data_IF_951235978683
#
_entry.id   IF_951235978683
#
_cell.length_a   1.000
_cell.length_b   1.000
_cell.length_c   1.000
_cell.angle_alpha   90.00
_cell.angle_beta   90.00
_cell.angle_gamma   90.00
#
_symmetry.space_group_name_H-M   'P 1'
#
loop_
_entity.id
_entity.type
_entity.pdbx_description
1 polymer ?
#
# COMPACT_ATOMS: atom_id res chain seq x y z
N UNK A 1 -6.08 26.14 5.24
CA UNK A 1 -6.88 25.49 5.99
C UNK A 1 -7.52 26.13 7.83
N UNK A 2 -8.40 26.27 7.79
CA UNK A 2 -8.53 27.21 8.90
C UNK A 2 -9.85 26.23 10.14
N UNK A 3 -9.89 26.39 11.13
CA UNK A 3 -10.51 25.08 11.96
C UNK A 3 -10.93 26.10 13.65
N UNK A 4 -12.17 26.35 13.57
CA UNK A 4 -12.64 26.67 14.76
C UNK A 4 -12.68 25.47 16.09
N UNK A 5 -12.46 26.48 17.13
CA UNK A 5 -11.86 25.39 18.26
C UNK A 5 -13.35 25.06 18.59
N UNK A 6 -13.51 23.76 18.34
CA UNK A 6 -14.89 22.89 19.59
C UNK A 6 -15.55 22.48 18.15
N UNK A 7 -16.09 23.49 16.68
CA UNK A 7 -16.89 23.65 15.88
C UNK A 7 -16.55 21.85 15.70
N UNK A 8 -17.61 21.45 14.14
CA UNK A 8 -16.96 20.48 13.47
C UNK A 8 -16.29 20.98 12.04
N UNK A 9 -15.14 19.63 11.85
CA UNK A 9 -14.37 20.18 10.74
C UNK A 9 -15.10 20.56 9.26
N UNK A 10 -14.25 21.10 8.61
CA UNK A 10 -15.13 21.33 6.99
C UNK A 10 -14.65 20.09 6.44
N UNK A 11 -15.26 19.63 5.67
CA UNK A 11 -15.16 17.87 4.80
C UNK A 11 -14.28 18.51 3.76
N UNK A 12 -12.31 18.81 3.95
CA UNK A 12 -11.71 19.09 3.37
C UNK A 12 -10.69 18.45 2.73
N UNK A 13 -10.66 16.92 3.40
CA UNK A 13 -9.56 16.01 3.21
C UNK A 13 -8.91 15.51 2.03
N UNK A 14 -9.66 16.01 0.82
CA UNK A 14 -9.30 15.98 -0.83
C UNK A 14 -8.28 17.24 -0.91
N UNK A 15 -8.56 18.36 -0.10
CA UNK A 15 -7.58 19.71 -0.65
C UNK A 15 -6.09 18.96 0.34
N UNK A 16 -6.25 18.64 1.70
CA UNK A 16 -5.79 17.83 2.42
C UNK A 16 -4.92 17.17 1.77
N UNK A 17 -5.22 16.00 1.41
CA UNK A 17 -4.11 15.08 0.58
C UNK A 17 -3.52 15.83 -1.06
N UNK A 18 -4.30 16.85 -1.50
CA UNK A 18 -3.38 17.50 -2.64
C UNK A 18 -2.48 18.21 -2.21
N UNK A 19 -2.42 18.66 -1.37
CA UNK A 19 -1.32 19.89 -0.01
C UNK A 19 -0.36 18.68 0.55
N UNK A 20 -0.69 17.57 0.75
CA UNK A 20 0.35 16.46 1.30
C UNK A 20 1.01 15.88 0.27
N UNK A 21 0.47 15.41 -1.04
CA UNK A 21 1.35 15.02 -2.17
C UNK A 21 1.77 15.87 -2.79
N UNK A 22 1.76 17.26 -2.69
CA UNK A 22 2.60 18.38 -3.44
C UNK A 22 3.70 18.76 -2.31
N UNK A 23 3.83 18.07 -1.02
CA UNK A 23 5.07 18.52 -0.43
C UNK A 23 4.58 19.35 1.02
N UNK A 24 3.60 20.08 0.93
CA UNK A 24 2.90 20.68 2.03
C UNK A 24 2.64 19.80 3.34
N UNK A 25 3.49 19.62 3.99
CA UNK A 25 3.23 18.47 5.45
C UNK A 25 4.36 19.64 5.89
N UNK A 26 4.31 19.81 7.55
CA UNK A 26 2.93 18.90 8.20
C UNK A 26 2.07 20.13 7.91
N UNK A 27 0.52 19.40 7.27
CA UNK A 27 -0.68 20.35 7.36
C UNK A 27 -0.80 20.46 8.68
N UNK A 28 -1.61 22.17 8.84
CA UNK A 28 -2.49 22.48 9.78
C UNK A 28 -2.75 21.40 10.89
N UNK A 29 -2.91 21.59 12.19
CA UNK A 29 -3.55 20.63 12.94
C UNK A 29 -4.76 21.15 13.61
N UNK A 30 -5.93 19.95 13.34
CA UNK A 30 -7.06 20.38 13.65
C UNK A 30 -7.57 20.23 14.93
N UNK A 31 -8.33 21.56 15.59
CA UNK A 31 -8.92 22.04 16.74
C UNK A 31 -10.58 21.99 16.71
N UNK A 32 -10.78 21.01 15.51
CA UNK A 32 -12.25 21.17 15.44
C UNK A 32 -12.79 19.04 15.82
N UNK A 33 -13.70 19.20 15.54
CA UNK A 33 -14.58 17.62 15.73
C UNK A 33 -15.06 16.93 14.19
N UNK A 34 -13.94 15.77 14.19
CA UNK A 34 -14.07 15.15 12.72
C UNK A 34 -16.11 14.54 12.47
N UNK A 35 -16.27 14.57 11.76
CA UNK A 35 -18.04 14.30 10.94
C UNK A 35 -18.17 12.80 10.67
N UNK A 36 -18.51 12.23 12.03
CA UNK A 36 -18.93 10.81 11.15
C UNK A 36 -20.09 10.77 10.54
N UNK A 37 -20.38 9.18 10.15
CA UNK A 37 -22.03 8.99 9.54
C UNK A 37 -23.10 8.69 11.37
N UNK A 38 -24.12 9.73 10.83
CA UNK A 38 -25.23 9.62 11.83
C UNK A 38 -25.58 8.00 11.55
N UNK A 39 -26.02 7.29 10.08
CA UNK A 39 -26.23 5.90 9.94
C UNK A 39 -25.29 4.54 10.30
N UNK A 40 -24.25 4.99 11.09
CA UNK A 40 -23.38 4.13 11.70
C UNK A 40 -23.80 2.68 11.98
N UNK A 41 -22.72 1.77 11.59
CA UNK A 41 -23.58 0.31 11.65
C UNK A 41 -21.90 -0.19 12.46
N UNK A 42 -21.57 -1.32 12.91
CA UNK A 42 -21.01 -2.07 13.42
C UNK A 42 -20.53 -2.59 12.90
N UNK A 43 -18.96 -2.20 12.49
CA UNK A 43 -17.94 -3.39 11.49
C UNK A 43 -18.42 -4.81 11.64
N UNK A 44 -18.27 -5.49 10.47
CA UNK A 44 -17.81 -6.93 11.10
C UNK A 44 -16.48 -7.39 11.81
N UNK A 45 -16.94 -8.85 12.45
CA UNK A 45 -15.98 -9.88 13.12
C UNK A 45 -14.61 -9.98 12.14
N UNK A 46 -13.00 -9.83 13.08
CA UNK A 46 -12.15 -10.01 12.30
C UNK A 46 -12.18 -11.27 10.85
N UNK A 47 -12.64 -12.06 11.34
CA UNK A 47 -12.61 -13.11 10.77
C UNK A 47 -13.60 -13.36 8.96
N UNK A 48 -14.54 -12.42 9.50
CA UNK A 48 -15.80 -11.80 7.80
C UNK A 48 -14.82 -10.75 7.50
N UNK A 49 -14.69 -9.52 7.87
CA UNK A 49 -14.00 -8.45 7.71
C UNK A 49 -13.23 -7.99 6.65
N UNK A 50 -12.15 -9.29 6.48
CA UNK A 50 -10.86 -9.38 5.65
C UNK A 50 -11.30 -9.89 4.49
N UNK A 51 -12.73 -10.76 3.88
CA UNK A 51 -13.34 -10.78 2.49
C UNK A 51 -14.62 -10.43 2.16
N UNK A 52 -15.10 -9.86 2.74
CA UNK A 52 -16.61 -9.04 2.78
C UNK A 52 -16.05 -7.53 2.67
N UNK A 53 -17.11 -7.56 1.58
CA UNK A 53 -17.44 -5.44 1.64
C UNK A 53 -18.03 -5.24 2.94
N UNK A 54 -17.35 -4.18 3.46
CA UNK A 54 -18.52 -3.77 4.56
C UNK A 54 -19.50 -2.46 4.00
N UNK A 55 -20.47 -2.30 5.15
CA UNK A 55 -21.17 -1.34 4.98
C UNK A 55 -21.01 -0.08 3.97
N UNK A 56 -22.10 0.26 3.35
CA UNK A 56 -21.89 1.90 2.59
C UNK A 56 -21.96 2.77 3.78
N UNK A 57 -22.68 2.30 5.04
CA UNK A 57 -22.87 3.91 5.91
C UNK A 57 -21.95 4.42 6.27
N UNK A 58 -20.84 3.21 6.90
CA UNK A 58 -19.21 3.53 7.99
C UNK A 58 -18.33 4.45 6.29
N UNK A 59 -19.04 5.02 5.19
CA UNK A 59 -17.55 5.70 4.53
C UNK A 59 -18.75 6.96 4.31
N UNK A 60 -18.26 8.36 4.62
CA UNK A 60 -18.52 9.75 4.02
C UNK A 60 -18.43 9.57 2.38
N UNK A 61 -19.31 9.04 1.71
CA UNK A 61 -19.18 9.37 0.12
C UNK A 61 -18.84 10.41 -0.28
N UNK A 62 -19.71 11.41 0.23
CA UNK A 62 -19.30 13.26 -0.20
C UNK A 62 -18.37 13.77 -1.57
N UNK A 63 -17.13 13.13 -1.43
CA UNK A 63 -16.48 14.05 -2.25
C UNK A 63 -16.00 12.64 -3.13
N UNK A 64 -16.77 11.27 -3.49
CA UNK A 64 -16.09 10.78 -4.05
C UNK A 64 -17.59 10.70 -5.21
N UNK A 65 -17.26 10.28 -6.76
CA UNK A 65 -18.19 9.83 -7.55
C UNK A 65 -19.61 8.94 -7.43
N UNK A 66 -18.86 7.82 -6.70
CA UNK A 66 -19.86 6.71 -5.99
C UNK A 66 -20.01 6.89 -4.82
N UNK A 67 -21.34 6.63 -4.53
CA UNK A 67 -22.22 6.75 -3.35
C UNK A 67 -22.31 5.42 -2.22
N UNK A 68 -21.49 4.39 -3.23
CA UNK A 68 -21.74 3.06 -2.28
C UNK A 68 -20.24 2.27 -3.01
N UNK A 69 -19.66 1.00 -2.23
CA UNK A 69 -18.62 0.03 -2.58
C UNK A 69 -19.32 -0.94 -4.44
N UNK A 70 -20.46 -0.92 -4.33
CA UNK A 70 -20.90 -1.71 -5.45
C UNK A 70 -21.07 -0.85 -6.96
N UNK A 71 -21.16 0.79 -6.74
CA UNK A 71 -20.55 1.52 -7.55
C UNK A 71 -19.14 1.87 -8.25
N UNK A 72 -18.36 0.79 -7.14
CA UNK A 72 -16.64 0.91 -7.54
C UNK A 72 -15.93 0.03 -8.53
N UNK A 73 -16.95 -1.35 -8.84
CA UNK A 73 -16.84 -2.16 -9.53
C UNK A 73 -16.13 -2.07 -10.83
N UNK A 74 -15.13 -2.77 -11.02
CA UNK A 74 -14.36 -2.80 -12.11
C UNK A 74 -15.53 -2.59 -13.48
N UNK A 75 -16.87 -3.10 -13.40
CA UNK A 75 -17.91 -3.21 -14.72
C UNK A 75 -18.34 -1.50 -14.74
N UNK A 76 -18.25 -1.00 -13.74
CA UNK A 76 -18.30 0.20 -13.81
C UNK A 76 -17.81 1.24 -14.47
N UNK A 77 -17.87 2.11 -15.56
CA UNK A 77 -16.67 2.96 -16.56
C UNK A 77 -16.88 4.46 -15.66
N UNK A 78 -17.49 4.82 -14.63
CA UNK A 78 -18.25 6.08 -14.09
C UNK A 78 -17.19 6.37 -13.19
N UNK A 79 -16.78 5.40 -12.62
CA UNK A 79 -16.65 4.63 -10.93
C UNK A 79 -15.50 5.92 -10.71
N UNK A 80 -15.05 7.15 -11.28
CA UNK A 80 -14.00 7.87 -10.95
C UNK A 80 -12.64 7.50 -9.96
N UNK A 81 -12.29 6.33 -10.53
CA UNK A 81 -10.75 5.98 -10.44
C UNK A 81 -10.05 4.97 -11.14
N UNK A 82 -8.95 4.63 -10.92
CA UNK A 82 -8.07 3.91 -12.42
C UNK A 82 -6.94 3.25 -11.66
N UNK A 83 -6.85 3.56 -10.67
CA UNK A 83 -5.17 3.41 -9.72
C UNK A 83 -5.46 1.64 -9.66
N UNK A 84 -6.57 0.98 -9.38
CA UNK A 84 -6.61 -0.48 -8.94
C UNK A 84 -8.04 -1.15 -9.52
N UNK A 85 -7.71 -1.84 -10.83
CA UNK A 85 -9.32 -2.13 -11.25
C UNK A 85 -9.44 -3.93 -10.52
N UNK A 86 -10.78 -3.77 -9.86
CA UNK A 86 -11.06 -4.78 -9.30
C UNK A 86 -11.05 -4.70 -7.71
N UNK A 87 -9.85 -3.63 -7.18
CA UNK A 87 -10.07 -3.87 -5.95
C UNK A 87 -10.89 -4.00 -4.55
N UNK A 88 -11.88 -3.63 -5.44
CA UNK A 88 -13.31 -3.61 -4.58
C UNK A 88 -14.21 -5.46 -4.61
N UNK A 89 -13.65 -6.27 -5.63
CA UNK A 89 -14.33 -7.12 -5.96
C UNK A 89 -13.61 -8.49 -5.36
N UNK A 90 -14.09 -8.63 -3.53
CA UNK A 90 -13.67 -9.62 -2.59
C UNK A 90 -13.27 -10.78 -3.19
N UNK A 91 -14.01 -11.42 -3.87
CA UNK A 91 -13.91 -12.86 -4.53
C UNK A 91 -13.06 -12.93 -5.33
N UNK A 92 -12.04 -11.50 -6.16
CA UNK A 92 -10.84 -11.53 -7.14
C UNK A 92 -9.72 -11.55 -6.29
N UNK A 93 -10.21 -10.72 -5.35
CA UNK A 93 -9.14 -9.98 -4.00
C UNK A 93 -8.45 -11.40 -3.38
N UNK A 94 -9.09 -12.29 -2.92
CA UNK A 94 -8.65 -13.26 -2.19
C UNK A 94 -8.03 -14.29 -3.37
N UNK A 95 -7.99 -14.10 -4.06
CA UNK A 95 -6.84 -15.03 -5.21
C UNK A 95 -5.81 -14.77 -4.86
N UNK A 96 -5.45 -13.19 -4.62
CA UNK A 96 -3.99 -12.76 -4.30
C UNK A 96 -2.97 -13.57 -3.61
N UNK A 97 -1.97 -13.71 -4.22
CA UNK A 97 -0.54 -13.70 -3.63
C UNK A 97 -1.04 -15.99 -2.93
N UNK A 98 -1.90 -16.20 -3.64
CA UNK A 98 -2.18 -18.00 -3.28
C UNK A 98 -2.22 -18.97 -4.24
N UNK A 99 -2.46 -18.01 -5.14
CA UNK A 99 -2.33 -19.03 -6.69
C UNK A 99 -1.12 -19.33 -7.57
N UNK A 100 -1.10 -20.39 -7.62
CA UNK A 100 0.56 -20.94 -8.72
C UNK A 100 -0.23 -19.78 -10.33
N UNK A 101 1.12 -19.23 -10.10
CA UNK A 101 0.75 -18.05 -11.30
C UNK A 101 2.42 -18.83 -12.25
N UNK A 102 1.95 -18.64 -12.96
CA UNK A 102 2.65 -18.80 -14.53
C UNK A 102 4.05 -18.00 -14.58
N UNK A 103 3.51 -16.61 -14.34
CA UNK A 103 4.73 -16.01 -14.27
C UNK A 103 5.74 -15.79 -13.50
N UNK A 104 7.25 -15.70 -13.58
CA UNK A 104 7.89 -15.84 -12.51
C UNK A 104 8.10 -15.34 -11.73
N UNK A 105 8.01 -13.76 -11.99
CA UNK A 105 7.94 -12.79 -11.14
C UNK A 105 7.10 -12.45 -9.81
N UNK A 106 5.76 -13.84 -9.87
CA UNK A 106 4.72 -13.62 -8.81
C UNK A 106 5.69 -14.54 -7.74
N UNK A 107 5.53 -14.15 -6.60
CA UNK A 107 5.78 -14.44 -5.66
C UNK A 107 4.75 -15.13 -4.45
N UNK A 108 4.61 -16.02 -4.28
CA UNK A 108 3.47 -16.44 -3.28
C UNK A 108 4.26 -15.99 -1.53
N UNK A 109 2.97 -15.57 -0.95
CA UNK A 109 3.55 -15.26 0.55
C UNK A 109 4.29 -16.16 1.69
N UNK A 110 3.57 -17.50 1.39
CA UNK A 110 4.11 -19.15 1.67
C UNK A 110 5.29 -19.08 1.68
N UNK A 111 5.86 -18.43 0.24
CA UNK A 111 7.26 -19.05 -0.54
C UNK A 111 8.21 -17.82 0.58
N UNK A 112 8.13 -16.38 0.38
CA UNK A 112 8.51 -15.84 0.99
C UNK A 112 8.76 -15.61 2.30
N UNK A 113 7.96 -16.16 3.13
CA UNK A 113 7.54 -16.52 4.74
C UNK A 113 8.36 -17.89 5.24
N UNK A 114 8.39 -18.86 4.27
CA UNK A 114 9.70 -20.06 4.75
C UNK A 114 10.82 -19.24 4.23
N UNK A 115 11.25 -18.03 4.00
CA UNK A 115 12.50 -18.26 3.71
C UNK A 115 13.20 -18.13 5.23
N UNK A 116 12.58 -17.09 6.20
CA UNK A 116 12.42 -16.56 7.22
C UNK A 116 11.36 -16.91 8.69
N UNK A 117 11.44 -18.67 8.78
CA UNK A 117 9.94 -19.00 9.43
C UNK A 117 10.07 -18.33 10.50
N UNK A 118 8.82 -17.75 11.11
CA UNK A 118 8.48 -16.89 12.34
C UNK A 118 9.44 -15.96 12.84
N UNK A 119 10.02 -15.06 11.59
CA UNK A 119 11.03 -13.96 11.97
C UNK A 119 9.98 -12.69 11.10
N UNK A 120 9.77 -12.79 10.64
CA UNK A 120 8.51 -11.21 9.83
C UNK A 120 7.07 -11.66 10.81
N UNK A 121 7.00 -10.48 11.38
CA UNK A 121 5.57 -10.55 12.25
C UNK A 121 5.29 -8.76 11.89
N UNK A 122 5.86 -7.73 11.39
CA UNK A 122 5.15 -6.93 11.30
C UNK A 122 6.19 -5.66 9.74
N UNK A 123 5.64 -5.50 9.15
CA UNK A 123 5.31 -4.96 7.84
C UNK A 123 5.00 -3.71 7.57
N UNK A 124 5.17 -3.30 6.06
CA UNK A 124 4.92 -1.93 5.75
C UNK A 124 4.20 -1.93 4.17
N UNK A 125 3.47 -2.18 3.29
CA UNK A 125 2.45 -2.46 2.38
C UNK A 125 2.56 -0.88 1.99
N UNK A 126 3.60 -1.07 0.83
CA UNK A 126 3.54 0.49 0.10
C UNK A 126 3.04 -0.04 -1.10
N UNK A 127 1.47 0.68 -1.66
CA UNK A 127 0.78 -0.14 -3.18
C UNK A 127 -0.65 0.63 -2.77
N UNK A 128 -0.86 0.49 -3.72
CA UNK A 128 -2.46 1.09 -4.31
C UNK A 128 -3.29 0.09 -3.82
N UNK A 129 -4.30 -0.27 -2.97
CA UNK A 129 -5.63 -0.99 -2.81
C UNK A 129 -5.71 -0.79 -1.68
N UNK A 130 -6.81 -1.63 -0.96
CA UNK A 130 -7.81 -2.31 -0.40
C UNK A 130 -7.28 -2.50 0.77
N UNK A 131 -5.99 -3.04 0.94
CA UNK A 131 -4.89 -3.41 2.04
C UNK A 131 -5.22 -5.32 1.90
N UNK A 132 -5.25 -5.66 0.72
CA UNK A 132 -5.50 -7.00 0.54
C UNK A 132 -4.28 -7.86 0.69
N UNK A 133 -3.07 -7.26 0.60
CA UNK A 133 -1.70 -7.97 1.27
C UNK A 133 -1.83 -8.30 2.32
N UNK A 134 -2.03 -7.20 3.58
CA UNK A 134 -2.25 -7.05 4.45
C UNK A 134 -2.76 -8.00 5.05
N UNK A 135 -4.35 -8.35 4.93
CA UNK A 135 -5.12 -9.50 4.90
C UNK A 135 -4.84 -10.73 4.88
N UNK A 136 -3.74 -11.03 4.10
CA UNK A 136 -3.21 -12.39 3.82
C UNK A 136 -2.14 -12.29 4.94
N UNK A 137 -1.15 -11.56 4.96
CA UNK A 137 -0.53 -11.39 5.77
C UNK A 137 -0.93 -11.83 7.68
N UNK A 138 -1.94 -10.99 7.92
CA UNK A 138 -2.99 -11.68 8.76
C UNK A 138 -3.27 -13.12 8.98
N UNK A 139 -3.71 -13.35 8.28
CA UNK A 139 -4.03 -15.08 8.27
C UNK A 139 -2.91 -15.72 8.38
N UNK A 140 -1.90 -15.24 8.18
CA UNK A 140 -0.16 -15.78 8.49
C UNK A 140 0.33 -15.00 9.75
N UNK A 141 -0.70 -14.25 10.54
CA UNK A 141 -0.32 -13.99 12.27
C UNK A 141 0.68 -12.48 11.99
N UNK A 142 1.19 -11.98 10.51
CA UNK A 142 1.49 -10.81 10.39
C UNK A 142 0.90 -9.54 10.30
N UNK A 143 1.66 -8.67 10.73
CA UNK A 143 1.09 -7.30 11.36
C UNK A 143 1.39 -6.37 9.68
N UNK A 144 0.58 -6.11 9.20
CA UNK A 144 0.92 -5.39 7.99
C UNK A 144 0.57 -3.66 8.21
N UNK A 145 1.04 -2.74 7.99
CA UNK A 145 0.44 -1.41 7.83
C UNK A 145 0.85 -1.25 6.79
N UNK A 146 -0.83 -0.60 5.71
CA UNK A 146 -0.90 -0.54 5.11
C UNK A 146 -0.83 1.05 4.10
N UNK A 147 0.34 1.79 3.31
CA UNK A 147 0.20 3.13 2.66
C UNK A 147 -1.05 3.52 1.96
N UNK A 148 -1.54 3.83 2.29
CA UNK A 148 -3.15 4.93 1.48
C UNK A 148 -3.67 5.71 1.46
N UNK A 149 -3.88 6.78 0.13
CA UNK A 149 -3.93 7.64 -0.48
C UNK A 149 -6.05 7.44 -0.87
N UNK A 150 -6.47 8.20 -0.74
CA UNK A 150 -8.04 8.37 -1.24
C UNK A 150 -8.14 8.68 -2.61
N UNK A 151 -7.70 8.06 -3.56
CA UNK A 151 -7.66 8.30 -4.98
C UNK A 151 -8.60 7.98 -5.97
N UNK A 152 -10.19 8.65 -5.41
CA UNK A 152 -11.49 9.11 -6.13
C UNK A 152 -12.01 7.42 -5.46
N UNK A 153 -11.45 6.79 -4.69
CA UNK A 153 -12.58 5.89 -3.59
C UNK A 153 -11.80 5.81 -2.15
N UNK A 154 -12.65 5.23 -1.31
CA UNK A 154 -12.49 5.36 0.75
C UNK A 154 -11.23 4.04 0.47
N UNK A 155 -10.28 4.37 -0.03
CA UNK A 155 -9.17 3.26 0.52
C UNK A 155 -9.13 3.21 2.01
N UNK A 156 -8.71 4.43 2.74
CA UNK A 156 -8.83 4.30 3.97
C UNK A 156 -9.14 3.77 4.82
N UNK A 157 -10.99 4.34 4.29
CA UNK A 157 -11.60 4.00 5.34
C UNK A 157 -12.03 1.86 5.29
N UNK A 158 -12.01 2.13 3.51
CA UNK A 158 -12.04 0.38 3.69
C UNK A 158 -11.18 -0.77 3.98
N UNK A 159 -9.61 0.00 4.25
CA UNK A 159 -8.59 -0.96 5.15
C UNK A 159 -8.96 -0.94 6.46
N UNK A 160 -9.17 -0.02 6.77
CA UNK A 160 -9.60 0.15 8.45
C UNK A 160 -11.21 -0.70 8.49
N UNK A 161 -12.02 -0.52 7.79
CA UNK A 161 -13.29 -1.76 7.92
C UNK A 161 -12.59 -2.91 7.85
N UNK A 162 -12.08 -3.50 7.51
CA UNK A 162 -11.73 -4.98 7.02
C UNK A 162 -10.56 -5.23 8.13
N UNK A 163 -10.75 -4.41 9.25
CA UNK A 163 -9.91 -4.53 10.68
C UNK A 163 -8.53 -4.38 10.42
N UNK A 164 -7.90 -3.63 9.48
CA UNK A 164 -6.35 -3.78 8.62
C UNK A 164 -5.91 -2.20 8.96
N UNK A 165 -4.77 -1.60 9.32
CA UNK A 165 -3.86 -0.60 9.55
C UNK A 165 -3.73 0.02 8.46
N UNK A 166 -4.84 1.00 7.62
CA UNK A 166 -4.05 1.79 7.07
C UNK A 166 -3.61 3.18 7.98
N UNK A 167 -2.19 3.19 6.51
CA UNK A 167 -1.47 4.59 6.97
C UNK A 167 -1.40 5.93 5.92
N UNK A 168 -2.26 6.86 6.57
CA UNK A 168 -2.38 7.95 5.31
C UNK A 168 -1.18 8.61 5.25
N UNK A 169 -0.64 8.48 4.16
CA UNK A 169 1.00 9.22 4.16
C UNK A 169 0.98 9.15 2.20
N UNK A 170 1.54 10.12 1.78
CA UNK A 170 2.35 10.29 0.42
C UNK A 170 4.01 9.79 -0.13
N UNK A 171 3.82 8.68 -0.94
CA UNK A 171 5.71 8.87 -1.14
C UNK A 171 6.97 10.02 -0.94
N UNK A 172 5.74 10.92 -1.12
CA UNK A 172 6.96 12.33 -0.95
C UNK A 172 7.30 12.53 0.52
N UNK A 173 6.59 11.91 1.57
CA UNK A 173 6.96 12.05 3.14
C UNK A 173 7.54 11.07 3.63
N UNK A 174 8.35 11.75 4.59
CA UNK A 174 9.02 11.06 5.40
C UNK A 174 7.96 9.26 6.09
N UNK A 175 8.63 8.07 6.36
CA UNK A 175 7.66 7.35 6.58
C UNK A 175 7.88 7.58 8.39
N UNK A 176 6.59 7.76 9.08
CA UNK A 176 6.59 7.98 10.78
C UNK A 176 6.94 6.88 11.47
N UNK A 177 7.90 6.03 11.10
CA UNK A 177 8.52 5.09 11.92
C UNK A 177 9.61 5.21 12.26
N UNK A 178 10.36 4.72 13.41
CA UNK A 178 11.61 4.56 13.87
C UNK A 178 12.28 3.50 13.11
N UNK A 179 13.95 3.85 13.28
CA UNK A 179 14.85 3.43 12.37
C UNK A 179 14.60 1.70 12.96
N UNK A 180 15.16 1.06 11.85
CA UNK A 180 15.45 -0.31 12.32
C UNK A 180 14.35 -1.08 12.84
N UNK A 181 12.92 -0.90 12.81
CA UNK A 181 11.66 -0.81 13.25
C UNK A 181 10.77 -2.37 12.36
N UNK A 182 11.15 -2.11 11.11
CA UNK A 182 10.05 -3.38 10.54
C UNK A 182 10.72 -4.70 9.72
N UNK A 183 10.19 -5.67 9.96
CA UNK A 183 10.85 -7.11 9.44
C UNK A 183 10.31 -6.99 8.09
N UNK A 184 9.65 -6.40 7.53
CA UNK A 184 9.57 -6.24 5.96
C UNK A 184 9.27 -5.08 4.99
N UNK A 185 9.11 -4.57 4.45
CA UNK A 185 8.85 -4.14 3.33
C UNK A 185 8.47 -4.58 2.27
N UNK A 186 7.29 -4.45 1.70
CA UNK A 186 6.70 -4.83 0.76
C UNK A 186 6.20 -3.61 -0.30
N UNK A 187 6.07 -3.64 -1.57
CA UNK A 187 5.67 -2.86 -2.34
C UNK A 187 5.27 -3.84 -3.78
N UNK A 188 4.50 -2.88 -4.40
CA UNK A 188 2.97 -3.34 -5.29
C UNK A 188 2.42 -2.38 -5.77
N UNK A 189 2.58 -1.87 -7.41
CA UNK A 189 1.68 -1.16 -7.89
C UNK A 189 1.80 0.27 -7.73
N UNK A 190 2.79 0.82 -6.40
CA UNK A 190 2.60 1.96 -6.46
C UNK A 190 4.21 2.92 -7.10
N UNK A 191 4.81 2.05 -7.39
CA UNK A 191 6.08 2.47 -8.17
C UNK A 191 6.18 1.74 -9.45
N UNK A 192 4.79 2.46 -10.30
CA UNK A 192 5.04 2.13 -11.45
C UNK A 192 6.00 3.06 -12.18
N UNK A 193 6.90 2.41 -13.46
CA UNK A 193 8.12 2.84 -13.45
C UNK A 193 7.92 4.71 -14.59
N UNK A 194 7.22 5.24 -13.74
CA UNK A 194 6.76 7.00 -14.02
C UNK A 194 7.51 7.93 -12.84
N UNK A 195 7.95 6.84 -11.37
CA UNK A 195 8.47 7.41 -10.60
C UNK A 195 10.11 7.69 -10.99
N UNK A 196 10.25 9.18 -11.52
CA UNK A 196 11.78 9.85 -11.09
C UNK A 196 13.00 8.98 -10.34
N UNK A 197 14.33 8.61 -10.62
CA UNK A 197 15.27 8.36 -10.20
C UNK A 197 15.37 9.10 -8.97
N UNK A 198 15.67 10.73 -8.84
CA UNK A 198 15.56 11.22 -7.58
C UNK A 198 14.70 11.07 -6.58
N UNK A 199 13.37 10.66 -6.31
CA UNK A 199 12.20 10.39 -5.68
C UNK A 199 12.78 9.11 -5.67
N UNK A 200 12.52 8.20 -6.45
CA UNK A 200 12.69 6.49 -6.29
C UNK A 200 14.27 6.78 -4.58
N UNK A 201 15.40 7.21 -5.09
CA UNK A 201 16.44 7.66 -4.71
C UNK A 201 16.20 7.74 -2.80
N UNK A 202 15.37 8.96 -2.70
CA UNK A 202 15.04 9.21 -1.38
C UNK A 202 13.90 8.09 -0.97
N UNK A 203 12.66 7.59 -1.11
CA UNK A 203 12.17 6.22 -0.67
C UNK A 203 12.86 5.22 -0.59
N UNK A 204 14.23 4.89 -1.39
CA UNK A 204 14.50 3.58 -1.35
C UNK A 204 15.63 3.85 0.20
N UNK A 205 16.33 5.21 0.79
CA UNK A 205 17.17 5.34 1.89
C UNK A 205 16.05 5.14 2.77
N UNK A 206 14.94 6.02 2.78
CA UNK A 206 13.76 5.97 3.83
C UNK A 206 12.95 4.15 4.56
N UNK A 207 13.05 3.42 3.62
CA UNK A 207 12.82 2.09 3.39
C UNK A 207 13.77 1.54 3.76
N UNK A 208 15.06 1.36 3.80
CA UNK A 208 16.31 0.86 4.31
C UNK A 208 16.59 1.64 5.72
N UNK A 209 16.57 2.65 6.10
CA UNK A 209 16.28 3.28 7.36
C UNK A 209 15.27 2.97 8.19
N UNK A 210 14.07 2.35 7.89
CA UNK A 210 12.55 1.84 8.96
C UNK A 210 12.86 0.11 8.80
N UNK A 211 13.49 -0.46 7.63
CA UNK A 211 13.44 -1.82 7.76
C UNK A 211 15.01 -2.37 8.73
N UNK A 212 15.07 -3.39 9.47
CA UNK A 212 15.57 -3.75 10.59
C UNK A 212 16.82 -4.62 9.79
N UNK A 213 18.20 -4.74 10.50
CA UNK A 213 18.67 -5.55 9.46
C UNK A 213 18.36 -7.28 9.91
N UNK A 214 18.14 -8.03 8.35
CA UNK A 214 17.55 -9.28 8.50
C UNK A 214 16.21 -9.03 7.86
N UNK A 215 15.95 -7.71 7.88
CA UNK A 215 14.35 -7.68 7.62
C UNK A 215 14.48 -7.61 5.92
N UNK A 216 13.20 -7.69 4.93
CA UNK A 216 13.13 -8.12 3.69
C UNK A 216 12.62 -7.08 3.12
N UNK A 217 12.85 -6.68 1.93
CA UNK A 217 12.70 -5.65 1.17
C UNK A 217 12.00 -6.90 0.21
N UNK A 218 10.69 -6.55 -0.04
CA UNK A 218 9.83 -7.57 -1.10
C UNK A 218 9.38 -6.61 -2.04
N UNK A 219 9.75 -6.43 -3.14
CA UNK A 219 9.72 -5.74 -4.56
C UNK A 219 8.46 -6.92 -5.71
N UNK A 220 7.53 -6.24 -5.39
CA UNK A 220 5.98 -7.14 -6.21
C UNK A 220 6.18 -6.78 -7.60
N UNK A 221 5.79 -7.43 -8.60
CA UNK A 221 5.83 -6.98 -10.01
C UNK A 221 6.19 -5.29 -10.02
N UNK A 222 7.03 -4.69 -9.68
CA UNK A 222 7.42 -3.49 -10.14
C UNK A 222 7.68 -3.50 -11.80
N UNK A 223 6.92 -2.43 -12.73
CA UNK A 223 7.31 -2.50 -13.96
C UNK A 223 7.70 -1.49 -14.60
N UNK A 224 8.57 -1.29 -15.47
CA UNK A 224 9.44 -0.24 -16.21
C UNK A 224 9.91 -0.52 -17.46
N UNK A 225 9.63 0.21 -18.19
CA UNK A 225 10.71 0.02 -20.02
C UNK A 225 11.74 -0.40 -19.69
N UNK A 226 11.78 -1.57 -20.69
CA UNK A 226 12.94 -2.60 -20.78
C UNK A 226 14.56 -1.63 -20.89
N UNK A 227 14.23 -0.41 -21.46
CA UNK A 227 15.54 0.30 -21.69
C UNK A 227 15.82 1.51 -20.36
N UNK A 228 15.04 1.26 -19.46
CA UNK A 228 14.99 2.16 -18.05
C UNK A 228 15.69 0.73 -16.93
N UNK A 229 15.38 -0.31 -17.25
CA UNK A 229 15.89 -1.29 -16.61
C UNK A 229 16.58 -1.11 -15.77
N UNK A 230 18.12 -1.22 -16.42
CA UNK A 230 19.71 -1.60 -15.92
C UNK A 230 19.44 0.14 -14.93
N UNK A 231 18.71 1.18 -14.88
CA UNK A 231 18.50 2.25 -14.20
C UNK A 231 18.26 1.58 -12.80
N UNK A 232 16.99 0.86 -12.79
CA UNK A 232 16.50 0.85 -11.51
C UNK A 232 16.81 -0.38 -11.12
N UNK A 233 17.38 -1.09 -11.79
CA UNK A 233 18.22 -2.80 -11.21
C UNK A 233 19.44 -2.09 -10.66
N UNK A 234 20.25 -0.65 -10.54
CA UNK A 234 20.87 -0.12 -9.90
C UNK A 234 20.67 0.39 -9.01
N UNK A 235 19.53 0.89 -8.80
CA UNK A 235 18.91 1.84 -7.34
C UNK A 235 18.89 0.38 -6.57
N UNK A 236 18.12 -0.49 -6.87
CA UNK A 236 18.05 -1.46 -5.91
C UNK A 236 18.90 -2.07 -5.76
N UNK A 237 20.35 -2.50 -6.20
CA UNK A 237 21.29 -3.34 -5.82
C UNK A 237 22.60 -2.41 -4.85
N UNK A 238 22.05 -1.07 -5.51
CA UNK A 238 23.59 0.04 -4.13
C UNK A 238 23.59 -0.34 -2.73
N UNK A 239 21.81 -0.32 -2.76
CA UNK A 239 21.79 -1.18 -0.50
C UNK A 239 22.63 -2.47 -0.47
N UNK A 240 23.32 -3.25 -1.05
CA UNK A 240 23.92 -4.30 -0.96
C UNK A 240 23.11 -5.59 -0.10
N UNK A 241 22.13 -5.27 -0.34
CA UNK A 241 21.25 -6.18 0.41
C UNK A 241 21.73 -7.58 -0.59
N UNK A 242 21.40 -8.65 0.56
CA UNK A 242 21.33 -9.85 0.19
C UNK A 242 19.81 -10.90 -0.91
N UNK A 243 20.63 -10.63 -2.10
CA UNK A 243 19.33 -11.24 -2.74
C UNK A 243 18.67 -13.23 -2.61
N UNK A 244 17.66 -13.28 -1.93
CA UNK A 244 17.27 -14.36 -1.97
C UNK A 244 16.26 -14.72 -3.29
N UNK A 245 15.64 -14.19 -4.16
CA UNK A 245 15.05 -14.07 -5.08
C UNK A 245 14.80 -12.90 -6.13
N UNK A 246 15.33 -12.94 -7.47
CA UNK A 246 15.24 -12.09 -8.48
C UNK A 246 14.15 -12.86 -9.42
N UNK A 247 13.23 -12.57 -10.38
CA UNK A 247 12.75 -12.96 -11.45
C UNK A 247 12.53 -11.37 -12.44
N UNK A 248 12.61 -11.56 -13.34
CA UNK A 248 12.55 -10.18 -14.88
C UNK A 248 11.30 -11.25 -15.83
N UNK A 249 9.70 -11.05 -16.05
CA UNK A 249 9.13 -11.10 -16.58
C UNK A 249 8.56 -10.32 -17.55
N UNK A 250 8.28 -10.97 -19.21
CA UNK A 250 7.71 -9.62 -20.07
C UNK A 250 6.41 -9.52 -19.37
N UNK A 251 6.00 -7.83 -19.32
CA UNK A 251 4.59 -7.24 -19.57
C UNK A 251 3.98 -7.02 -20.64
N UNK A 252 4.57 -6.43 -21.27
CA UNK A 252 4.43 -6.49 -22.73
C UNK A 252 5.68 -6.00 -23.35
N UNK A 253 5.12 -5.63 -25.02
CA UNK A 253 6.09 -5.85 -25.93
C UNK A 253 7.58 -4.59 -25.29
N UNK A 254 7.47 -4.06 -25.00
CA UNK A 254 8.83 -2.56 -24.16
C UNK A 254 8.54 -2.53 -22.47
N UNK A 255 7.26 -3.48 -21.85
CA UNK A 255 7.51 -3.28 -20.56
C UNK A 255 7.94 -4.81 -19.70
N UNK A 256 8.44 -4.78 -18.60
CA UNK A 256 8.95 -5.78 -17.88
C UNK A 256 8.27 -5.48 -16.65
N UNK A 257 7.77 -6.56 -15.74
CA UNK A 257 7.77 -7.11 -14.48
C UNK A 257 9.22 -7.54 -13.88
N UNK A 258 9.74 -6.55 -12.85
CA UNK A 258 10.55 -7.06 -12.05
C UNK A 258 10.27 -7.76 -10.36
N UNK A 259 10.60 -8.77 -10.23
CA UNK A 259 10.08 -8.92 -8.93
C UNK A 259 11.41 -9.50 -8.30
N UNK A 260 11.93 -8.98 -6.64
CA UNK A 260 12.79 -9.51 -5.64
C UNK A 260 12.38 -9.61 -4.68
N UNK A 261 13.01 -10.44 -3.85
CA UNK A 261 12.84 -10.91 -2.16
C UNK A 261 14.72 -9.95 -1.98
N UNK A 262 14.99 -9.46 -1.04
CA UNK A 262 16.34 -8.73 -1.17
C UNK A 262 16.18 -8.86 0.56
N UNK A 263 17.34 -8.87 1.02
CA UNK A 263 17.11 -9.46 2.77
C UNK A 263 18.73 -8.20 3.20
N UNK A 264 17.83 -7.39 3.73
CA UNK A 264 18.95 -5.98 4.35
C UNK A 264 19.95 -6.84 5.46
N UNK A 265 21.37 -6.69 4.96
CA UNK A 265 22.62 -7.02 6.13
C UNK A 265 22.84 -6.31 7.21
N UNK A 266 23.46 -7.12 8.19
CA UNK A 266 23.82 -6.21 9.36
C UNK A 266 24.67 -4.99 8.86
N UNK A 267 25.20 -3.89 9.06
CA UNK A 267 26.10 -3.14 8.69
C UNK A 267 27.13 -2.35 9.54
N UNK A 268 27.94 -2.78 10.00
CA UNK A 268 29.11 -2.13 11.02
C UNK A 268 28.84 -0.99 11.02
N UNK A 269 28.84 -0.42 12.45
CA UNK A 269 28.69 0.57 13.25
C UNK A 269 30.38 1.53 12.81
#
# INVERSE_FOLDING_TARGET
>A
MDYDVGAYCDDDWSLAQKLMVNGCDPLPRRRCLTRASMTYQKPYPINESLWKLPDDRNVRWGNYQCRSFACLSSKNPKRGYTKCTGCFEMEKEIGKWITNSTLLADFKIDDVLRVKPGEIRIGLDVGVGTGTFAARMRENNVTIVTTALNLGAPFNEMIALRGLIPLYISLNQRLPFFDNTMDMIHTAGLMDGWIDLLLMDFVLYDWDRVLRPGGFLWIDRFFCKKKDLDDYMYMFLQFRYKKHKWAISPKSKDEVYLSALLEKPPRAI
#
